data_IF_725748298266
#
_entry.id   IF_725748298266
#
_cell.length_a   1.000
_cell.length_b   1.000
_cell.length_c   1.000
_cell.angle_alpha   90.00
_cell.angle_beta   90.00
_cell.angle_gamma   90.00
#
_symmetry.space_group_name_H-M   'P 1'
#
loop_
_entity.id
_entity.type
_entity.pdbx_description
1 polymer ?
#
# COMPACT_ATOMS: atom_id res chain seq x y z
N UNK A 1 24.49 -2.16 -11.18
CA UNK A 1 22.73 -3.16 -12.50
C UNK A 1 23.26 -2.52 -13.86
N UNK A 2 23.34 -3.30 -14.86
CA UNK A 2 22.76 -2.58 -15.99
C UNK A 2 21.93 -1.69 -16.38
N UNK A 3 21.85 -0.62 -16.90
CA UNK A 3 21.19 0.31 -16.48
C UNK A 3 20.66 0.29 -17.32
N UNK A 4 19.86 -0.71 -18.70
CA UNK A 4 19.58 -0.39 -19.77
C UNK A 4 19.01 -2.01 -19.59
N UNK A 5 18.47 -2.55 -18.55
CA UNK A 5 17.76 -3.80 -18.12
C UNK A 5 16.26 -3.47 -19.25
N UNK A 6 15.87 -2.30 -18.11
CA UNK A 6 14.04 -2.16 -18.55
C UNK A 6 14.25 -1.94 -20.03
N UNK A 7 15.16 -1.46 -20.94
CA UNK A 7 15.11 -1.57 -22.28
C UNK A 7 14.78 -2.66 -22.73
N UNK A 8 16.38 -3.24 -22.79
CA UNK A 8 16.95 -4.34 -23.47
C UNK A 8 16.20 -5.77 -23.38
N UNK A 9 15.85 -5.97 -22.16
CA UNK A 9 15.10 -7.11 -21.97
C UNK A 9 14.13 -7.27 -22.51
N UNK A 10 13.99 -9.25 -22.83
CA UNK A 10 12.52 -9.55 -23.44
C UNK A 10 11.49 -9.21 -22.75
N UNK A 11 10.50 -8.86 -23.03
CA UNK A 11 9.08 -8.22 -22.28
C UNK A 11 8.77 -8.87 -21.37
N UNK A 12 8.32 -10.12 -22.05
CA UNK A 12 7.42 -11.04 -20.96
C UNK A 12 8.46 -11.59 -19.58
N UNK A 13 9.90 -12.01 -19.90
CA UNK A 13 10.43 -12.23 -18.47
C UNK A 13 10.75 -11.21 -17.73
N UNK A 14 10.85 -10.10 -18.21
CA UNK A 14 11.27 -8.52 -17.72
C UNK A 14 9.73 -8.66 -16.68
N UNK A 15 8.83 -8.43 -17.01
CA UNK A 15 7.51 -8.63 -16.69
C UNK A 15 7.31 -9.29 -15.42
N UNK A 16 7.55 -10.60 -15.64
CA UNK A 16 7.81 -11.56 -14.56
C UNK A 16 8.67 -11.30 -13.60
N UNK A 17 9.89 -11.08 -13.86
CA UNK A 17 10.90 -10.87 -13.12
C UNK A 17 10.38 -9.64 -11.54
N UNK A 18 10.10 -8.56 -12.38
CA UNK A 18 9.47 -7.19 -12.01
C UNK A 18 7.73 -7.38 -11.22
N UNK A 19 7.12 -8.50 -11.78
CA UNK A 19 5.69 -8.78 -10.81
C UNK A 19 5.69 -9.97 -10.02
N UNK A 20 6.34 -10.69 -10.46
CA UNK A 20 6.82 -12.01 -9.11
C UNK A 20 6.70 -11.48 -7.77
N UNK A 21 7.84 -10.86 -7.74
CA UNK A 21 8.04 -10.31 -6.51
C UNK A 21 7.12 -9.26 -5.68
N UNK A 22 6.41 -8.39 -6.16
CA UNK A 22 5.36 -7.70 -5.87
C UNK A 22 3.83 -8.61 -5.59
N UNK A 23 3.68 -9.47 -6.61
CA UNK A 23 2.62 -10.82 -6.15
C UNK A 23 2.88 -11.45 -5.03
N UNK A 24 4.10 -11.68 -4.86
CA UNK A 24 4.43 -12.62 -3.31
C UNK A 24 4.59 -11.46 -2.78
N UNK A 25 4.92 -10.16 -2.09
CA UNK A 25 4.48 -9.60 -0.94
C UNK A 25 2.82 -8.90 -1.01
N UNK A 26 2.15 -8.37 -1.85
CA UNK A 26 0.89 -8.41 -1.87
C UNK A 26 0.50 -9.68 -1.31
N UNK A 27 0.54 -11.20 -1.36
CA UNK A 27 0.01 -12.09 -1.30
C UNK A 27 0.44 -12.40 0.58
N UNK A 28 1.40 -12.11 1.01
CA UNK A 28 2.15 -11.83 2.45
C UNK A 28 1.19 -10.96 2.91
N UNK A 29 1.80 -9.77 2.17
CA UNK A 29 0.27 -8.20 2.65
C UNK A 29 -0.95 -8.43 3.34
N UNK A 30 -1.89 -9.14 2.63
CA UNK A 30 -3.22 -10.04 2.21
C UNK A 30 -3.18 -10.93 3.89
N UNK A 31 -2.19 -12.00 3.94
CA UNK A 31 -1.90 -12.83 4.85
C UNK A 31 -1.93 -12.24 6.78
N UNK A 32 -0.80 -11.43 6.91
CA UNK A 32 -0.89 -10.50 7.27
C UNK A 32 -1.80 -10.25 7.88
N UNK A 33 -2.88 -9.05 7.17
CA UNK A 33 -3.87 -8.44 7.56
C UNK A 33 -5.28 -9.35 8.23
N UNK A 34 -4.91 -10.45 7.52
CA UNK A 34 -6.07 -11.73 7.91
C UNK A 34 -5.25 -11.76 9.50
N UNK A 35 -4.29 -12.11 9.28
CA UNK A 35 -4.09 -12.79 11.42
C UNK A 35 -3.92 -11.82 11.85
N UNK A 36 -3.92 -10.14 11.95
CA UNK A 36 -4.25 -9.15 12.61
C UNK A 36 -5.20 -9.28 13.25
N UNK A 37 -6.38 -9.06 11.75
CA UNK A 37 -7.90 -8.79 12.75
C UNK A 37 -8.60 -10.70 13.06
N UNK A 38 -7.61 -11.56 13.06
CA UNK A 38 -8.11 -12.57 13.60
C UNK A 38 -7.94 -12.45 15.19
N UNK A 39 -6.49 -12.20 15.91
CA UNK A 39 -5.93 -11.63 16.95
C UNK A 39 -6.87 -10.85 17.64
N UNK A 40 -6.90 -9.35 16.86
CA UNK A 40 -7.92 -8.79 17.45
C UNK A 40 -9.54 -9.06 17.83
N UNK A 41 -10.01 -10.04 17.20
CA UNK A 41 -11.51 -10.86 17.40
C UNK A 41 -11.37 -11.44 18.54
N UNK A 42 -10.01 -11.90 18.68
CA UNK A 42 -10.57 -12.72 20.54
C UNK A 42 -9.97 -11.81 21.51
N UNK A 43 -9.69 -10.10 21.27
CA UNK A 43 -9.90 -9.74 22.60
C UNK A 43 -10.68 -9.28 23.39
N UNK A 44 -12.17 -8.90 21.62
CA UNK A 44 -13.43 -8.61 22.65
C UNK A 44 -14.13 -8.35 21.29
N UNK A 45 -15.85 -8.11 21.52
CA UNK A 45 -16.11 -7.34 19.84
C UNK A 45 -16.33 -6.33 19.78
N UNK A 46 -16.03 -5.86 21.10
CA UNK A 46 -15.77 -4.33 21.10
C UNK A 46 -14.72 -3.81 20.38
N UNK A 47 -13.54 -4.63 20.73
CA UNK A 47 -11.98 -4.52 19.81
C UNK A 47 -12.52 -4.46 18.35
N UNK A 48 -13.18 -5.20 17.73
CA UNK A 48 -13.23 -5.36 16.81
C UNK A 48 -14.46 -4.45 15.84
N UNK A 49 -15.16 -3.76 16.89
CA UNK A 49 -15.96 -3.30 16.31
C UNK A 49 -15.12 -1.83 15.88
N UNK A 50 -14.35 -0.97 17.39
CA UNK A 50 -13.64 0.15 17.07
C UNK A 50 -12.46 -0.62 15.74
N UNK A 51 -11.79 -1.27 15.55
CA UNK A 51 -11.15 -1.38 14.52
C UNK A 51 -11.50 -1.60 13.19
N UNK A 52 -13.13 -1.96 13.12
CA UNK A 52 -13.39 -2.19 12.03
C UNK A 52 -13.91 -0.27 11.76
N UNK A 53 -14.32 0.16 12.79
CA UNK A 53 -14.61 1.76 12.73
C UNK A 53 -13.75 2.99 12.20
N UNK A 54 -12.33 2.44 12.82
CA UNK A 54 -11.14 3.11 12.51
C UNK A 54 -10.66 3.20 10.95
N UNK A 55 -11.02 1.74 10.41
CA UNK A 55 -10.44 1.22 9.09
C UNK A 55 -10.68 2.23 7.78
N UNK A 56 -11.93 2.52 7.39
CA UNK A 56 -11.72 3.69 6.98
C UNK A 56 -10.99 4.78 6.86
N UNK A 57 -10.89 5.50 7.67
CA UNK A 57 -9.50 6.64 7.98
C UNK A 57 -8.18 5.97 7.90
N UNK A 58 -7.83 4.91 8.44
CA UNK A 58 -6.57 4.23 7.97
C UNK A 58 -6.11 4.03 6.72
N UNK A 59 -7.41 3.38 5.99
CA UNK A 59 -7.61 3.30 4.27
C UNK A 59 -7.70 4.64 3.61
N UNK A 60 -7.78 5.31 3.97
CA UNK A 60 -7.91 6.53 3.70
C UNK A 60 -6.55 7.30 3.57
N UNK A 61 -6.02 7.25 4.84
CA UNK A 61 -3.79 7.77 4.99
C UNK A 61 -3.42 6.83 4.04
N UNK A 62 -3.61 5.40 4.02
CA UNK A 62 -2.50 4.50 3.15
C UNK A 62 -3.33 4.72 1.11
N UNK A 63 -4.28 5.08 1.51
CA UNK A 63 -4.75 5.14 -0.42
C UNK A 63 -3.91 6.93 -0.97
N UNK A 64 -3.90 8.02 0.53
CA UNK A 64 -2.92 9.21 0.07
C UNK A 64 -1.79 8.81 -0.46
N UNK A 65 -1.20 7.94 1.12
CA UNK A 65 0.76 7.92 1.00
C UNK A 65 1.07 6.99 -0.47
N UNK A 66 0.30 5.98 -0.70
CA UNK A 66 0.16 5.30 -1.64
C UNK A 66 0.30 5.87 -3.09
N UNK A 67 -0.68 6.66 -3.40
CA UNK A 67 -1.02 6.95 -4.45
C UNK A 67 -0.28 8.18 -4.51
N UNK A 68 0.07 8.99 -4.04
CA UNK A 68 1.44 10.07 -4.28
C UNK A 68 2.53 9.24 -4.00
N UNK A 69 2.73 8.17 -3.51
CA UNK A 69 4.45 7.24 -3.86
C UNK A 69 4.39 6.62 -5.77
N UNK A 70 2.67 6.62 -6.27
CA UNK A 70 2.64 5.96 -7.50
C UNK A 70 3.60 6.86 -8.37
N UNK A 71 2.92 8.36 -8.18
CA UNK A 71 3.33 9.64 -8.63
C UNK A 71 4.95 9.69 -8.98
N UNK A 72 5.37 9.49 -7.49
CA UNK A 72 7.04 9.52 -7.30
C UNK A 72 7.53 8.63 -7.85
N UNK A 73 7.43 7.24 -8.29
CA UNK A 73 7.56 6.03 -9.07
C UNK A 73 7.30 6.58 -10.61
N UNK A 74 6.57 6.95 -10.63
CA UNK A 74 6.17 7.19 -12.23
C UNK A 74 6.93 8.52 -12.88
N UNK A 75 7.26 9.29 -12.34
CA UNK A 75 8.11 10.82 -12.47
C UNK A 75 9.49 10.01 -12.03
N UNK A 76 10.06 9.30 -11.44
CA UNK A 76 11.65 9.02 -11.32
C UNK A 76 11.75 7.83 -12.58
N UNK A 77 10.90 7.25 -12.89
CA UNK A 77 10.80 6.37 -13.77
C UNK A 77 11.32 6.80 -15.19
N UNK A 78 10.20 7.53 -15.72
CA UNK A 78 10.74 8.57 -16.72
C UNK A 78 11.53 9.35 -16.93
N UNK A 79 12.13 9.94 -16.20
CA UNK A 79 13.60 10.93 -16.03
C UNK A 79 14.61 9.95 -16.00
N UNK A 80 14.45 8.60 -15.42
CA UNK A 80 15.85 8.03 -15.33
C UNK A 80 15.76 7.44 -17.26
N UNK A 81 14.37 7.15 -17.59
CA UNK A 81 14.22 6.52 -19.44
C UNK A 81 14.43 7.54 -20.03
N UNK A 82 14.53 9.13 -19.89
CA UNK A 82 14.92 9.95 -20.96
C UNK A 82 16.29 9.99 -20.30
N UNK A 83 17.49 9.79 -19.80
CA UNK A 83 18.39 9.79 -19.22
C UNK A 83 19.09 11.11 -18.42
N UNK A 84 17.79 11.66 -17.73
CA UNK A 84 17.86 13.16 -16.88
C UNK A 84 17.89 12.71 -15.13
N UNK A 85 19.29 12.23 -14.96
CA UNK A 85 19.49 11.31 -13.88
C UNK A 85 18.93 13.06 -12.75
N UNK A 86 19.58 13.90 -12.83
CA UNK A 86 19.25 15.26 -12.03
C UNK A 86 17.69 15.33 -11.74
N UNK A 87 16.84 15.10 -12.61
CA UNK A 87 15.45 15.86 -12.73
C UNK A 87 14.71 14.16 -11.83
N UNK A 88 15.17 13.22 -12.34
CA UNK A 88 15.08 11.76 -11.21
C UNK A 88 15.59 11.97 -9.49
N UNK A 89 16.71 12.56 -9.61
CA UNK A 89 16.84 13.06 -8.20
C UNK A 89 15.97 14.05 -7.49
N UNK A 90 15.80 15.08 -8.15
CA UNK A 90 15.16 16.13 -8.18
C UNK A 90 13.54 15.39 -7.54
N UNK A 91 12.71 14.65 -8.32
CA UNK A 91 11.68 13.78 -8.05
C UNK A 91 11.53 13.01 -6.86
N UNK A 92 12.68 12.09 -6.43
CA UNK A 92 12.65 11.92 -5.58
C UNK A 92 12.72 12.28 -4.10
N UNK A 93 13.76 13.75 -4.20
CA UNK A 93 13.87 14.87 -3.28
C UNK A 93 12.65 15.46 -2.83
N UNK A 94 11.91 15.94 -3.76
CA UNK A 94 10.51 16.55 -3.32
C UNK A 94 9.71 15.84 -3.50
N UNK A 95 9.49 14.82 -4.16
CA UNK A 95 8.69 13.93 -3.19
C UNK A 95 8.56 13.47 -2.45
N UNK A 96 9.79 13.41 -1.31
CA UNK A 96 10.37 12.84 -0.12
C UNK A 96 9.74 14.07 0.77
N UNK A 97 9.93 15.34 0.50
CA UNK A 97 9.61 16.32 1.32
C UNK A 97 8.53 16.44 1.44
N UNK A 98 7.17 16.34 0.49
CA UNK A 98 6.48 16.43 0.39
C UNK A 98 5.39 14.80 1.06
N UNK A 99 6.09 13.80 0.93
CA UNK A 99 5.45 12.71 1.61
C UNK A 99 5.67 12.90 3.03
N UNK A 100 7.20 13.98 3.43
CA UNK A 100 6.99 14.32 4.91
C UNK A 100 5.94 15.15 5.05
N UNK A 101 5.24 15.97 4.41
CA UNK A 101 4.45 16.84 4.69
C UNK A 101 3.02 16.24 4.83
N UNK A 102 3.15 15.16 4.05
CA UNK A 102 1.60 14.85 4.03
C UNK A 102 1.38 13.68 5.46
N UNK A 103 2.42 13.17 5.14
CA UNK A 103 2.89 12.21 7.02
C UNK A 103 2.50 13.07 8.18
N UNK A 104 3.14 14.30 8.33
CA UNK A 104 2.90 14.91 9.55
C UNK A 104 1.31 15.27 9.56
N UNK A 105 0.61 15.73 7.93
CA UNK A 105 -0.69 16.31 8.05
C UNK A 105 -1.73 15.19 8.84
N UNK A 106 -1.31 13.89 7.61
CA UNK A 106 -1.95 12.93 7.87
C UNK A 106 -2.12 12.46 9.85
N UNK A 107 -1.02 12.66 10.59
CA UNK A 107 -0.94 12.46 11.81
C UNK A 107 -1.65 13.05 12.35
N UNK A 108 -1.59 14.23 12.55
CA UNK A 108 -1.90 15.10 13.55
C UNK A 108 -3.84 15.41 12.87
N UNK A 109 -4.04 15.13 11.69
CA UNK A 109 -5.52 15.29 10.99
C UNK A 109 -6.16 14.06 11.97
N UNK A 110 -5.62 12.85 11.11
CA UNK A 110 -6.31 11.50 11.79
C UNK A 110 -6.39 11.34 13.55
N UNK A 111 -5.36 11.66 13.87
CA UNK A 111 -5.68 11.55 15.94
C UNK A 111 -6.39 12.71 16.47
N UNK A 112 -6.96 13.69 16.06
CA UNK A 112 -7.56 14.79 16.63
C UNK A 112 -8.88 14.81 15.83
N UNK A 113 -9.09 14.02 14.97
CA UNK A 113 -10.56 13.98 14.02
C UNK A 113 -11.03 12.86 14.69
N UNK A 114 -10.44 11.82 15.50
CA UNK A 114 -10.90 10.29 15.35
C UNK A 114 -11.87 10.34 16.12
N UNK A 115 -11.38 11.02 17.35
CA UNK A 115 -12.70 10.91 18.72
C UNK A 115 -14.28 11.58 17.95
N UNK A 116 -13.91 12.61 17.26
CA UNK A 116 -15.66 12.95 16.41
C UNK A 116 -15.97 12.22 15.18
N UNK A 117 -15.12 11.75 15.02
CA UNK A 117 -15.43 10.67 13.74
C UNK A 117 -16.21 9.69 14.16
N UNK A 118 -15.42 8.66 15.27
CA UNK A 118 -16.06 7.62 15.99
C UNK A 118 -17.43 8.08 16.65
N UNK A 119 -17.62 9.37 17.39
CA UNK A 119 -19.05 9.79 18.18
C UNK A 119 -19.88 10.01 16.82
N UNK A 120 -19.57 9.98 15.69
CA UNK A 120 -20.43 10.03 14.81
C UNK A 120 -21.93 8.48 14.44
N UNK A 121 -20.56 7.48 14.75
CA UNK A 121 -21.33 6.11 14.03
C UNK A 121 -21.75 5.26 15.18
N UNK A 122 -21.01 5.81 16.52
CA UNK A 122 -21.47 4.87 17.53
C UNK A 122 -21.72 5.54 18.91
N UNK A 123 -22.65 5.08 19.70
CA UNK A 123 -22.68 5.63 20.98
C UNK A 123 -22.35 5.11 22.55
N UNK A 124 -21.34 3.64 21.72
CA UNK A 124 -20.53 3.22 22.78
C UNK A 124 -19.86 3.87 23.72
N UNK A 125 -19.56 3.89 24.33
CA UNK A 125 -18.10 4.45 25.26
C UNK A 125 -16.73 3.92 25.03
N UNK A 126 -16.91 2.91 25.22
CA UNK A 126 -15.57 1.95 25.53
C UNK A 126 -15.24 1.56 24.08
N UNK A 127 -16.56 0.98 22.98
CA UNK A 127 -16.37 1.18 21.56
C UNK A 127 -15.04 2.77 21.05
N UNK A 128 -15.58 3.86 21.65
CA UNK A 128 -15.08 5.23 21.22
C UNK A 128 -13.64 5.12 22.06
N UNK A 129 -13.70 4.70 23.03
CA UNK A 129 -12.32 5.01 23.71
C UNK A 129 -11.20 4.17 23.07
N UNK A 130 -11.63 2.64 22.84
CA UNK A 130 -10.90 1.52 22.59
C UNK A 130 -10.32 2.22 21.14
N UNK A 131 -11.41 2.82 20.07
CA UNK A 131 -11.14 2.76 18.92
C UNK A 131 -10.04 4.39 19.01
N UNK A 132 -10.34 5.40 19.69
CA UNK A 132 -9.06 6.57 20.35
C UNK A 132 -7.70 6.13 20.64
N UNK A 133 -8.10 4.98 21.39
CA UNK A 133 -6.69 4.45 21.81
C UNK A 133 -5.70 3.87 20.69
N UNK A 134 -6.18 2.67 19.98
CA UNK A 134 -6.09 2.30 18.59
C UNK A 134 -5.45 3.34 17.90
N UNK A 135 -6.08 4.51 17.28
CA UNK A 135 -5.57 5.31 16.43
C UNK A 135 -4.86 6.52 17.06
N UNK A 136 -4.63 6.33 18.20
CA UNK A 136 -3.13 7.54 18.79
C UNK A 136 -2.09 6.51 18.33
N UNK A 137 -1.91 5.67 18.57
CA UNK A 137 -0.75 4.71 18.47
C UNK A 137 -0.60 4.33 16.72
N UNK A 138 -1.25 3.69 16.27
CA UNK A 138 -1.37 3.66 14.83
C UNK A 138 -1.11 5.20 13.85
N UNK A 139 -1.43 5.73 14.03
CA UNK A 139 -1.20 7.17 13.20
C UNK A 139 -0.67 7.61 13.67
N UNK A 140 0.35 7.49 14.51
CA UNK A 140 1.68 8.21 15.12
C UNK A 140 2.52 7.29 14.46
N UNK A 141 2.49 6.54 14.42
CA UNK A 141 3.70 5.75 12.99
C UNK A 141 3.11 6.35 11.22
N UNK A 142 1.73 7.13 11.23
CA UNK A 142 1.66 7.32 9.40
C UNK A 142 3.04 8.55 8.88
N UNK A 143 3.72 8.82 10.05
CA UNK A 143 4.86 9.57 9.36
C UNK A 143 6.20 8.53 8.22
N UNK A 144 6.42 7.61 9.49
CA UNK A 144 7.37 6.57 8.88
C UNK A 144 6.58 5.48 8.12
N UNK A 145 5.34 5.18 7.97
CA UNK A 145 4.44 4.46 6.54
C UNK A 145 4.77 5.03 5.55
N UNK A 146 4.31 6.95 5.95
CA UNK A 146 4.82 7.58 4.41
C UNK A 146 5.62 7.44 3.70
N UNK A 147 6.89 7.97 4.67
CA UNK A 147 8.05 7.70 4.34
C UNK A 147 8.99 6.78 3.63
N UNK A 148 8.82 5.34 4.32
CA UNK A 148 8.90 3.66 4.14
C UNK A 148 8.42 3.35 2.41
N UNK A 149 6.70 3.75 2.16
CA UNK A 149 6.21 3.87 0.60
C UNK A 149 6.81 4.51 0.38
N UNK A 150 7.73 5.85 0.33
CA UNK A 150 8.46 6.52 -0.70
C UNK A 150 9.50 6.14 -0.99
N UNK A 151 10.07 5.12 -0.06
CA UNK A 151 11.32 4.43 -0.04
C UNK A 151 11.68 3.27 -1.30
N UNK A 152 10.37 2.87 -1.22
CA UNK A 152 9.36 1.35 -1.57
C UNK A 152 9.46 1.89 -3.41
N UNK A 153 8.96 2.96 -3.21
CA UNK A 153 8.71 3.51 -4.38
C UNK A 153 9.65 4.26 -5.44
N UNK A 154 10.82 4.47 -5.05
CA UNK A 154 12.09 4.78 -5.35
C UNK A 154 12.69 3.49 -5.78
N UNK A 155 12.61 2.52 -4.85
CA UNK A 155 13.47 1.33 -4.92
C UNK A 155 12.49 0.47 -6.19
N UNK A 156 11.15 0.51 -6.40
CA UNK A 156 10.78 0.18 -7.76
C UNK A 156 10.90 0.91 -8.91
N UNK A 157 11.44 2.48 -8.82
CA UNK A 157 11.47 3.25 -9.80
C UNK A 157 12.69 2.91 -10.17
N UNK A 158 13.52 2.14 -9.24
CA UNK A 158 15.03 1.90 -10.35
C UNK A 158 15.01 0.27 -10.86
N UNK A 159 13.82 -0.21 -10.57
CA UNK A 159 13.67 -1.77 -10.68
C UNK A 159 13.93 -2.76 -9.69
N UNK A 160 14.28 -2.32 -8.43
CA UNK A 160 14.48 -3.20 -7.52
C UNK A 160 13.56 -3.60 -6.49
N UNK A 161 12.69 -4.32 -7.30
CA UNK A 161 11.65 -5.23 -6.66
C UNK A 161 12.07 -6.03 -5.86
N UNK A 162 13.41 -6.57 -5.51
CA UNK A 162 13.71 -7.90 -4.62
C UNK A 162 14.08 -7.16 -3.46
N UNK A 163 14.70 -5.79 -3.24
CA UNK A 163 14.65 -5.35 -2.02
C UNK A 163 13.41 -4.84 -1.38
N UNK A 164 11.88 -4.19 -2.36
CA UNK A 164 11.00 -3.90 -1.95
C UNK A 164 10.29 -4.86 -1.34
N UNK A 165 10.41 -6.48 -1.89
CA UNK A 165 10.02 -7.78 -1.32
C UNK A 165 10.15 -8.20 0.05
N UNK A 166 11.64 -8.15 -0.09
CA UNK A 166 12.14 -8.41 1.47
C UNK A 166 11.91 -7.53 2.37
N UNK A 167 11.84 -6.31 2.06
CA UNK A 167 11.59 -4.82 3.09
C UNK A 167 10.09 -5.44 3.47
N UNK A 168 9.63 -5.12 2.59
CA UNK A 168 7.80 -5.54 3.15
C UNK A 168 7.08 -7.08 3.56
N UNK A 169 8.10 -7.97 3.31
CA UNK A 169 8.69 -9.43 4.08
C UNK A 169 8.30 -9.62 5.33
N UNK A 170 9.41 -8.74 5.57
CA UNK A 170 10.29 -8.64 6.86
C UNK A 170 9.21 -7.93 7.97
N UNK A 171 8.42 -6.99 7.31
CA UNK A 171 8.02 -5.95 8.21
C UNK A 171 6.52 -6.86 8.47
N UNK A 172 5.84 -7.34 7.48
CA UNK A 172 4.71 -8.39 7.98
C UNK A 172 4.79 -9.63 8.54
N UNK A 173 6.26 -10.15 8.48
CA UNK A 173 6.63 -11.45 9.59
C UNK A 173 6.55 -11.07 10.81
N UNK A 174 7.50 -9.77 11.32
CA UNK A 174 7.73 -9.20 12.41
C UNK A 174 6.47 -8.87 13.40
N UNK A 175 5.04 -8.08 12.37
CA UNK A 175 4.08 -7.90 12.97
C UNK A 175 3.03 -9.09 12.90
N UNK A 176 3.14 -10.14 12.73
CA UNK A 176 2.55 -11.35 12.84
C UNK A 176 3.53 -12.34 13.77
N UNK A 177 4.12 -12.00 14.43
CA UNK A 177 5.09 -12.29 15.69
C UNK A 177 4.79 -11.83 16.83
N UNK A 178 4.60 -10.77 16.29
CA UNK A 178 4.33 -9.66 17.62
C UNK A 178 2.84 -9.12 18.04
N UNK A 179 2.34 -9.14 17.02
CA UNK A 179 0.80 -9.11 17.17
C UNK A 179 0.13 -10.15 18.49
N UNK A 180 0.48 -11.79 18.44
CA UNK A 180 0.08 -11.97 19.87
C UNK A 180 0.66 -11.91 21.05
N UNK A 181 2.40 -11.75 20.98
CA UNK A 181 2.88 -11.35 21.93
C UNK A 181 2.64 -9.71 23.01
N UNK A 182 2.21 -8.72 21.90
CA UNK A 182 1.93 -7.83 22.50
C UNK A 182 0.27 -7.51 23.05
N UNK A 183 -0.82 -8.09 21.97
CA UNK A 183 -2.22 -8.21 22.52
C UNK A 183 -2.36 -8.78 22.99
N UNK A 184 -1.87 -10.59 23.82
CA UNK A 184 -1.58 -11.14 24.85
C UNK A 184 -0.97 -11.25 26.41
N UNK A 185 0.26 -10.44 26.12
CA UNK A 185 1.24 -10.17 26.84
C UNK A 185 1.81 -11.37 26.92
N UNK A 186 2.33 -12.04 26.17
CA UNK A 186 3.44 -13.46 26.37
C UNK A 186 4.59 -12.89 26.48
N UNK A 187 5.24 -13.60 27.70
CA UNK A 187 6.72 -13.09 28.36
C UNK A 187 6.62 -12.00 29.12
N UNK A 188 8.06 -11.45 28.79
CA UNK A 188 8.18 -9.80 29.74
C UNK A 188 7.55 -8.54 29.38
N UNK A 189 6.80 -9.53 28.43
CA UNK A 189 5.47 -8.02 27.53
C UNK A 189 4.00 -8.01 28.34
N UNK A 190 3.74 -6.81 28.77
CA UNK A 190 2.39 -6.62 29.62
C UNK A 190 1.03 -6.95 28.16
N UNK A 191 0.02 -6.90 28.60
CA UNK A 191 -0.93 -7.31 28.02
C UNK A 191 -1.52 -6.27 27.84
N UNK A 192 -1.39 -5.70 26.23
CA UNK A 192 -2.04 -4.76 25.92
C UNK A 192 -3.22 -4.43 24.52
N UNK A 193 -3.85 -5.15 24.80
CA UNK A 193 -4.52 -5.63 23.46
C UNK A 193 -5.19 -4.93 22.81
N UNK A 194 -5.74 -3.93 22.30
CA UNK A 194 -6.06 -3.32 20.66
C UNK A 194 -4.60 -2.67 20.63
N UNK A 195 -3.98 -1.74 21.56
CA UNK A 195 -3.11 -1.22 21.21
C UNK A 195 -1.64 -1.42 21.19
N UNK A 196 -1.94 -2.86 21.42
CA UNK A 196 -0.95 -3.91 21.19
C UNK A 196 -0.53 -4.40 19.79
N UNK A 197 -2.14 -4.48 19.07
CA UNK A 197 -1.96 -4.65 17.74
C UNK A 197 -1.77 -3.43 16.72
N UNK A 198 -1.88 -2.05 17.34
CA UNK A 198 -1.57 -0.83 16.30
C UNK A 198 -0.22 -0.86 16.89
N UNK A 199 0.67 -1.37 18.26
CA UNK A 199 2.49 -1.02 18.20
C UNK A 199 3.10 -2.18 17.65
N UNK A 200 2.56 -3.09 16.95
CA UNK A 200 2.85 -4.12 16.19
C UNK A 200 3.17 -4.06 14.71
N UNK A 201 2.48 -3.34 14.55
CA UNK A 201 2.26 -2.81 13.14
C UNK A 201 3.04 -1.89 12.69
N UNK A 202 3.14 -0.65 13.56
CA UNK A 202 4.15 0.03 13.69
C UNK A 202 5.58 0.04 13.66
N UNK A 203 5.98 -1.26 14.65
CA UNK A 203 7.25 -1.33 14.96
C UNK A 203 7.35 -2.53 13.19
N UNK A 204 6.73 -3.52 12.80
CA UNK A 204 6.67 -4.18 11.73
C UNK A 204 6.74 -2.95 10.17
N UNK A 205 6.17 -1.28 10.15
CA UNK A 205 6.53 -0.85 9.33
C UNK A 205 7.56 0.22 9.88
N UNK A 206 8.24 0.67 10.59
CA UNK A 206 9.34 1.26 11.33
C UNK A 206 10.82 -0.26 10.64
N UNK A 207 10.18 -1.65 10.45
CA UNK A 207 11.44 -1.99 10.52
C UNK A 207 11.82 -2.34 8.87
N UNK A 208 11.04 -2.69 8.10
CA UNK A 208 10.34 -2.17 7.02
C UNK A 208 11.09 -0.53 6.42
N UNK A 209 10.74 0.51 6.80
CA UNK A 209 11.44 1.89 6.65
C UNK A 209 13.15 1.89 6.93
N UNK A 210 13.50 0.63 7.80
CA UNK A 210 15.29 0.70 8.37
C UNK A 210 15.82 -0.04 7.34
N UNK A 211 14.91 -1.10 6.88
CA UNK A 211 15.74 -2.35 5.88
C UNK A 211 15.93 -1.06 4.45
N UNK A 212 14.67 -0.59 3.96
CA UNK A 212 14.96 0.11 2.45
C UNK A 212 16.11 1.69 3.04
N UNK A 213 16.24 2.02 4.51
CA UNK A 213 17.24 2.73 4.69
C UNK A 213 18.50 2.21 4.95
N UNK A 214 18.98 1.07 5.07
CA UNK A 214 20.18 0.33 5.14
C UNK A 214 20.37 0.24 4.21
N UNK A 215 19.45 -0.61 3.01
CA UNK A 215 19.75 -1.06 1.87
C UNK A 215 20.43 0.45 1.15
N UNK A 216 19.94 1.51 1.13
CA UNK A 216 19.69 2.89 0.19
C UNK A 216 21.48 3.31 0.58
N UNK A 217 21.60 3.61 2.08
CA UNK A 217 22.84 3.63 2.17
C UNK A 217 24.50 3.05 1.99
N UNK A 218 24.04 1.27 1.92
CA UNK A 218 24.92 0.27 1.68
C UNK A 218 25.21 -0.01 -0.03
N UNK A 219 24.10 0.11 -0.38
CA UNK A 219 24.26 -0.13 -1.98
C UNK A 219 23.78 0.84 -2.67
N UNK A 220 24.30 1.47 -3.33
CA UNK A 220 24.37 2.49 -4.45
C UNK A 220 23.66 2.16 -5.19
N UNK A 221 22.10 2.92 -5.56
CA UNK A 221 20.99 3.07 -6.19
C UNK A 221 21.10 4.41 -7.25
N UNK A 222 20.99 4.46 -8.69
CA UNK A 222 20.84 5.46 -9.87
C UNK A 222 20.29 6.64 -9.16
N UNK A 223 19.46 6.81 -7.77
CA UNK A 223 18.55 7.98 -7.62
C UNK A 223 19.04 8.13 -5.95
N UNK A 224 19.62 9.60 -6.05
CA UNK A 224 19.87 10.12 -5.06
C UNK A 224 19.19 11.22 -4.14
N UNK A 225 19.09 11.36 -2.88
CA UNK A 225 18.12 12.36 -2.09
C UNK A 225 19.34 13.15 -1.69
N UNK A 226 19.26 14.48 -2.72
CA UNK A 226 20.22 15.13 -2.80
C UNK A 226 19.42 16.37 -1.74
N UNK A 227 20.22 17.17 -1.10
CA UNK A 227 19.84 18.42 0.01
C UNK A 227 19.70 19.66 -1.19
N UNK A 228 20.38 19.77 -2.25
CA UNK A 228 20.11 20.60 -3.11
C UNK A 228 19.30 21.16 -4.07
N UNK A 229 18.24 20.02 -3.46
CA UNK A 229 16.80 19.40 -4.73
C UNK A 229 15.69 19.73 -3.62
N UNK A 230 16.25 20.07 -2.45
CA UNK A 230 15.00 20.33 -1.18
C UNK A 230 13.53 21.32 -1.17
N UNK A 231 14.17 22.67 -1.69
CA UNK A 231 13.28 23.60 -2.35
C UNK A 231 12.50 23.34 -3.36
N UNK A 232 10.99 23.33 -2.85
CA UNK A 232 9.85 22.72 -3.63
C UNK A 232 9.73 23.61 -4.89
N UNK A 233 10.31 22.66 -6.28
CA UNK A 233 9.92 23.50 -8.06
C UNK A 233 8.69 22.82 -8.05
N UNK A 234 7.72 24.12 -8.72
CA UNK A 234 6.09 24.24 -8.90
C UNK A 234 6.19 23.55 -10.28
N UNK A 235 6.80 23.34 -11.25
CA UNK A 235 7.27 22.29 -12.21
C UNK A 235 7.10 20.85 -11.64
N UNK A 236 7.98 20.43 -10.97
CA UNK A 236 7.91 19.03 -9.92
C UNK A 236 6.89 18.72 -9.12
N UNK A 237 6.54 19.76 -8.43
CA UNK A 237 5.47 19.74 -7.59
C UNK A 237 3.96 19.24 -8.21
N UNK A 238 4.08 20.37 -9.68
CA UNK A 238 2.33 19.98 -10.36
C UNK A 238 2.80 18.09 -10.73
N UNK A 239 4.25 17.88 -11.73
CA UNK A 239 3.83 16.73 -11.99
C UNK A 239 4.08 15.45 -11.46
N UNK A 240 4.36 15.88 -9.85
CA UNK A 240 3.62 14.66 -9.19
C UNK A 240 2.09 14.17 -8.80
N UNK A 241 1.94 15.60 -8.57
CA UNK A 241 0.72 15.24 -8.36
C UNK A 241 -0.48 15.22 -9.42
N UNK A 242 0.54 15.64 -10.54
CA UNK A 242 -0.77 15.28 -12.11
C UNK A 242 -0.94 13.58 -12.23
N UNK A 243 0.48 13.10 -11.53
CA UNK A 243 0.22 11.28 -11.84
C UNK A 243 -0.55 10.82 -9.81
N UNK A 244 -0.19 12.01 -8.78
CA UNK A 244 -0.20 11.04 -7.37
C UNK A 244 -1.84 11.33 -7.04
N UNK A 245 -2.53 12.22 -7.64
CA UNK A 245 -3.85 12.31 -7.19
C UNK A 245 -5.08 11.93 -8.13
N UNK A 246 -4.58 11.29 -9.28
CA UNK A 246 -5.62 10.17 -9.94
C UNK A 246 -5.40 8.91 -9.11
N UNK A 247 -3.69 8.57 -8.84
CA UNK A 247 -4.10 7.30 -8.12
C UNK A 247 -4.28 7.30 -6.61
N UNK A 248 -4.21 8.28 -6.05
CA UNK A 248 -5.44 8.51 -4.54
C UNK A 248 -6.40 7.99 -4.93
N UNK A 249 -6.92 9.06 -5.73
CA UNK A 249 -8.29 8.96 -6.09
C UNK A 249 -8.97 7.41 -6.42
N UNK A 250 -8.43 6.85 -7.32
CA UNK A 250 -8.43 5.35 -7.88
C UNK A 250 -8.42 4.50 -5.95
N UNK A 251 -7.35 4.22 -5.56
CA UNK A 251 -7.46 3.38 -4.28
C UNK A 251 -8.46 4.00 -3.59
N UNK A 252 -9.18 5.01 -3.48
CA UNK A 252 -9.57 5.23 -2.45
C UNK A 252 -11.39 5.60 -2.89
N UNK A 253 -12.09 5.34 -3.98
CA UNK A 253 -12.86 5.27 -4.60
C UNK A 253 -13.78 3.75 -4.68
N UNK A 254 -12.87 2.68 -4.33
CA UNK A 254 -13.22 1.09 -4.42
C UNK A 254 -13.99 1.20 -2.78
N UNK A 255 -13.61 1.84 -1.54
CA UNK A 255 -14.10 2.31 -0.28
C UNK A 255 -15.30 2.86 -0.45
N UNK A 256 -15.33 4.17 -1.06
CA UNK A 256 -16.66 4.82 -1.16
C UNK A 256 -17.90 4.11 -1.73
N UNK A 257 -17.69 3.42 -2.86
CA UNK A 257 -18.53 2.68 -3.51
C UNK A 257 -18.84 1.25 -2.56
N UNK A 258 -18.47 0.92 -1.89
CA UNK A 258 -18.39 -0.43 -1.05
C UNK A 258 -19.66 0.32 0.32
N UNK A 259 -19.33 1.57 0.71
CA UNK A 259 -20.14 2.03 1.55
C UNK A 259 -21.39 2.63 1.34
N UNK A 260 -21.22 2.98 -0.12
CA UNK A 260 -22.79 3.34 -0.77
C UNK A 260 -23.52 2.12 -1.00
N UNK A 261 -22.54 0.83 -1.56
CA UNK A 261 -23.32 0.04 -1.56
C UNK A 261 -24.30 -0.96 -0.29
N UNK A 262 -23.18 -0.99 0.76
CA UNK A 262 -23.58 -1.34 2.01
C UNK A 262 -24.51 -0.11 2.53
N UNK A 263 -24.63 1.14 2.20
CA UNK A 263 -26.01 1.92 2.69
C UNK A 263 -27.39 1.33 1.93
N UNK A 264 -27.01 1.16 0.44
CA UNK A 264 -28.30 0.66 -0.41
C UNK A 264 -28.94 -0.89 0.33
N UNK A 265 -27.89 -1.50 0.19
CA UNK A 265 -28.47 -2.81 1.03
C UNK A 265 -28.98 -3.05 2.39
N UNK A 266 -28.54 -2.14 3.15
CA UNK A 266 -29.48 -1.91 4.47
C UNK A 266 -30.18 -1.86 4.62
N UNK A 267 -30.99 -1.01 3.29
CA UNK A 267 -32.19 -1.04 3.40
C UNK A 267 -33.18 -1.80 3.30
N UNK A 268 -32.45 -3.14 2.67
CA UNK A 268 -33.24 -4.15 1.81
C UNK A 268 -33.19 -5.60 3.31
N UNK A 269 -31.96 -6.02 3.40
CA UNK A 269 -31.97 -6.82 4.47
C UNK A 269 -30.29 -7.00 4.89
N UNK A 270 -30.00 -7.07 6.14
CA UNK A 270 -28.63 -7.12 6.76
C UNK A 270 -27.77 -8.17 5.90
N UNK A 271 -28.79 -9.66 5.54
CA UNK A 271 -28.15 -10.54 5.20
C UNK A 271 -27.34 -10.27 3.95
N UNK A 272 -27.81 -8.85 3.21
CA UNK A 272 -27.17 -9.06 1.59
C UNK A 272 -25.85 -7.85 1.99
N UNK A 273 -25.83 -7.53 2.96
CA UNK A 273 -24.58 -6.82 3.41
C UNK A 273 -23.55 -7.86 4.10
N UNK A 274 -23.94 -9.03 4.50
CA UNK A 274 -22.93 -10.24 4.95
C UNK A 274 -22.61 -10.72 3.53
N UNK A 275 -23.20 -11.26 2.83
CA UNK A 275 -23.24 -11.80 1.19
C UNK A 275 -22.32 -10.58 0.16
N UNK A 276 -22.64 -9.08 0.25
CA UNK A 276 -21.27 -8.42 -0.06
C UNK A 276 -20.26 -8.69 0.35
N UNK A 277 -19.99 -8.63 1.85
CA UNK A 277 -18.72 -8.70 2.27
C UNK A 277 -17.70 -10.07 2.00
N UNK A 278 -19.11 -11.28 2.56
CA UNK A 278 -18.12 -12.08 1.60
C UNK A 278 -17.24 -12.11 -0.03
N UNK A 279 -18.12 -11.42 -0.76
CA UNK A 279 -18.26 -11.01 -2.17
C UNK A 279 -16.52 -10.78 -2.26
N UNK A 280 -16.56 -9.28 -1.56
CA UNK A 280 -15.69 -8.88 -1.93
C UNK A 280 -14.17 -9.63 -0.87
N UNK A 281 -13.98 -9.96 0.45
CA UNK A 281 -12.88 -10.80 0.73
C UNK A 281 -13.02 -11.65 -0.69
N UNK A 282 -13.70 -12.48 -1.15
CA UNK A 282 -13.28 -13.38 -2.06
C UNK A 282 -12.82 -12.70 -3.72
N UNK A 283 -13.12 -11.65 -3.71
CA UNK A 283 -12.61 -10.64 -5.20
C UNK A 283 -11.47 -10.32 -4.52
N UNK A 284 -10.84 -10.16 -3.54
CA UNK A 284 -9.74 -9.83 -2.75
C UNK A 284 -8.59 -10.46 -3.55
N UNK A 285 -8.52 -11.69 -2.81
CA UNK A 285 -7.60 -12.49 -3.21
C UNK A 285 -7.29 -13.25 -4.86
N UNK A 286 -8.70 -12.93 -5.62
CA UNK A 286 -8.61 -12.96 -7.30
C UNK A 286 -7.72 -11.68 -7.77
N UNK A 287 -7.69 -10.61 -7.14
CA UNK A 287 -7.58 -8.99 -7.85
C UNK A 287 -6.34 -9.51 -7.28
N UNK A 288 -5.20 -9.79 -6.13
CA UNK A 288 -4.40 -9.51 -5.63
C UNK A 288 -2.83 -10.30 -7.03
N UNK A 289 -2.86 -10.99 -7.36
CA UNK A 289 -1.82 -11.36 -8.30
C UNK A 289 -2.07 -10.37 -9.61
N UNK A 290 -3.31 -10.16 -10.29
CA UNK A 290 -3.02 -8.98 -11.09
C UNK A 290 -2.60 -7.68 -10.24
N UNK A 291 -3.20 -6.99 -9.52
CA UNK A 291 -2.41 -5.77 -9.21
C UNK A 291 -1.02 -6.04 -8.76
N UNK A 292 -0.40 -7.53 -8.26
CA UNK A 292 1.28 -7.83 -8.12
C UNK A 292 1.64 -7.07 -9.64
N UNK A 293 1.39 -7.84 -10.57
CA UNK A 293 1.66 -7.39 -11.94
C UNK A 293 1.37 -5.86 -12.42
N UNK A 294 0.17 -5.37 -11.72
CA UNK A 294 0.17 -3.94 -12.30
C UNK A 294 1.57 -3.16 -11.86
N UNK A 295 1.74 -3.51 -10.38
CA UNK A 295 3.29 -2.64 -9.86
C UNK A 295 4.31 -2.70 -10.18
N UNK A 296 4.37 -4.15 -10.63
CA UNK A 296 5.85 -4.75 -11.45
C UNK A 296 5.45 -3.88 -12.86
N UNK A 297 4.70 -3.73 -13.56
CA UNK A 297 4.72 -2.73 -14.98
C UNK A 297 5.06 -1.40 -14.52
N UNK A 298 4.24 -0.40 -13.81
CA UNK A 298 4.51 0.80 -13.83
C UNK A 298 6.00 1.44 -13.76
N UNK A 299 7.18 0.70 -13.24
CA UNK A 299 8.23 1.30 -13.27
C UNK A 299 8.68 1.31 -14.73
N UNK A 300 8.16 -0.32 -15.64
CA UNK A 300 8.74 -0.46 -16.80
C UNK A 300 8.28 0.65 -18.23
N UNK A 301 6.84 0.74 -17.71
CA UNK A 301 6.01 2.21 -18.55
C UNK A 301 6.50 3.31 -18.63
N UNK A 302 7.01 3.62 -16.88
CA UNK A 302 7.80 5.17 -17.40
C UNK A 302 8.87 5.43 -17.23
N UNK A 303 9.73 3.75 -17.32
CA UNK A 303 11.01 4.45 -17.91
C UNK A 303 10.92 4.22 -19.42
N UNK A 304 10.31 3.25 -20.06
CA UNK A 304 9.69 3.05 -21.57
C UNK A 304 9.64 4.26 -22.51
N UNK A 305 8.42 4.59 -21.99
CA UNK A 305 7.76 6.53 -22.33
C UNK A 305 8.77 7.49 -21.87
N UNK A 306 9.34 7.20 -21.14
CA UNK A 306 10.87 8.64 -20.75
C UNK A 306 11.95 8.63 -22.01
N UNK A 307 12.32 6.99 -22.76
CA UNK A 307 12.97 6.83 -23.32
C UNK A 307 12.51 6.90 -25.01
N UNK A 308 11.63 7.09 -24.87
CA UNK A 308 10.86 7.36 -26.37
C UNK A 308 10.56 5.83 -26.68
N UNK A 309 10.24 4.98 -26.22
CA UNK A 309 10.20 3.32 -26.78
C UNK A 309 8.44 2.94 -26.83
N UNK A 310 7.92 4.29 -27.50
CA UNK A 310 6.22 4.07 -27.64
C UNK A 310 6.23 2.54 -28.14
N UNK A 311 6.67 1.92 -28.94
CA UNK A 311 6.46 0.85 -29.74
C UNK A 311 6.41 -0.97 -28.23
N UNK A 312 7.38 -0.81 -27.13
CA UNK A 312 7.36 -0.87 -26.34
C UNK A 312 6.53 -0.60 -24.84
N UNK A 313 5.87 0.40 -24.53
CA UNK A 313 5.28 0.46 -23.87
C UNK A 313 3.91 -0.15 -24.39
N UNK A 314 3.70 0.05 -25.78
CA UNK A 314 2.13 -0.84 -25.93
C UNK A 314 2.39 -2.36 -25.92
N UNK A 315 3.84 -2.69 -26.26
CA UNK A 315 4.10 -4.57 -25.81
C UNK A 315 3.62 -4.68 -24.73
N UNK A 316 4.17 -3.90 -23.45
CA UNK A 316 4.23 -4.44 -21.89
C UNK A 316 2.85 -4.48 -22.10
N UNK A 317 2.05 -3.06 -22.39
CA UNK A 317 1.13 -2.88 -21.77
C UNK A 317 0.08 -3.81 -22.15
N UNK A 318 0.08 -4.44 -23.55
CA UNK A 318 -0.65 -5.46 -23.95
C UNK A 318 -0.35 -7.17 -23.87
N UNK A 319 0.65 -6.78 -22.98
CA UNK A 319 0.89 -8.73 -22.60
C UNK A 319 0.32 -8.15 -20.76
N UNK A 320 0.50 -7.37 -19.94
CA UNK A 320 -0.28 -7.28 -18.61
C UNK A 320 -1.46 -7.26 -18.84
N UNK A 321 -2.17 -6.54 -19.87
CA UNK A 321 -3.61 -6.62 -20.17
C UNK A 321 -3.68 -8.20 -20.21
N UNK A 322 -3.43 -8.74 -21.19
CA UNK A 322 -3.77 -10.15 -21.23
C UNK A 322 -3.53 -11.34 -19.59
N UNK A 323 -2.17 -11.22 -19.47
CA UNK A 323 -1.69 -11.62 -17.79
C UNK A 323 -3.18 -11.93 -17.08
N UNK A 324 -3.77 -10.29 -16.60
CA UNK A 324 -4.43 -10.00 -15.81
C UNK A 324 -6.00 -10.48 -16.47
N UNK A 325 -6.22 -9.95 -17.79
CA UNK A 325 -7.47 -10.98 -17.99
C UNK A 325 -7.32 -12.13 -17.81
N UNK A 326 -6.33 -13.04 -18.16
CA UNK A 326 -6.39 -14.53 -17.67
C UNK A 326 -6.36 -14.83 -16.50
N UNK A 327 -5.61 -13.95 -15.40
CA UNK A 327 -5.96 -14.25 -14.23
C UNK A 327 -7.00 -14.37 -13.56
N UNK A 328 -8.20 -13.20 -14.27
CA UNK A 328 -9.76 -13.21 -13.56
C UNK A 328 -10.32 -13.97 -14.17
N UNK A 329 -10.25 -14.51 -15.64
CA UNK A 329 -11.16 -15.36 -16.22
C UNK A 329 -10.96 -16.68 -15.15
N UNK A 330 -9.75 -17.02 -14.74
CA UNK A 330 -9.10 -18.27 -13.75
C UNK A 330 -10.16 -18.43 -12.83
N UNK A 331 -9.61 -16.84 -12.47
CA UNK A 331 -10.73 -16.48 -10.76
C UNK A 331 -11.56 -16.98 -10.90
N UNK A 332 -12.96 -16.45 -11.77
CA UNK A 332 -14.04 -16.16 -11.88
C UNK A 332 -14.38 -17.92 -12.13
N UNK A 333 -13.77 -18.90 -13.01
CA UNK A 333 -13.94 -19.88 -13.40
C UNK A 333 -13.49 -20.98 -11.59
N UNK A 334 -12.73 -20.57 -11.08
CA UNK A 334 -12.32 -21.10 -9.42
C UNK A 334 -13.80 -20.71 -8.98
N UNK A 335 -14.39 -20.23 -8.82
CA UNK A 335 -15.28 -19.19 -8.42
C UNK A 335 -16.74 -20.34 -9.11
N UNK A 336 -16.98 -20.52 -10.13
CA UNK A 336 -18.05 -21.26 -10.51
C UNK A 336 -17.72 -22.60 -10.39
N UNK A 337 -16.88 -22.83 -10.20
CA UNK A 337 -16.73 -24.95 -10.13
C UNK A 337 -16.76 -25.15 -9.02
N UNK A 338 -16.30 -24.23 -7.58
CA UNK A 338 -16.83 -24.64 -6.20
C UNK A 338 -18.45 -23.89 -5.90
N UNK A 339 -19.60 -23.88 -6.96
CA UNK A 339 -21.05 -23.55 -6.37
C UNK A 339 -20.81 -25.16 -6.76
N UNK A 340 -22.20 -25.70 -5.09
CA UNK A 340 -22.34 -26.97 -5.29
C UNK A 340 -23.47 -26.82 -6.56
N UNK A 341 -23.18 -27.94 -7.59
CA UNK A 341 -24.19 -28.04 -8.37
C UNK A 341 -25.68 -28.43 -8.00
N UNK A 342 -26.53 -27.87 -7.76
CA UNK A 342 -27.61 -28.14 -7.26
C UNK A 342 -28.01 -29.41 -8.36
#
# INVERSE_FOLDING_TARGET
MNDTFMKEKPVLPLILSMAMPMVLSMLVNSLYNIIDSFFVAQISEEAMTALSLVYPVQNFINAVGIGFGVGINAVIAFYLGAGDNKKADQAATQGLVLAMIHGVVLTVCGITMMPAFLGMFTSSKTVIELGVHYSVIAFSFTLIIVVGVTFEKIFQAVGNMKTTMISLMCGCIINIVLDPVLIFGYGPFPEMGIEGAALATGIGQTLTLAIYLVVYFVRPIRVHICRQYILLSKKMVIKLYSIGIPATLNLALPSLLISALNAILAAYSEVYILVLGIYYKLQTFIYLPANGIVQGMRPLIGYNYGAGENKRVSQIYKIVLCMSGIIMVLGLSLIHISEPTR
#
